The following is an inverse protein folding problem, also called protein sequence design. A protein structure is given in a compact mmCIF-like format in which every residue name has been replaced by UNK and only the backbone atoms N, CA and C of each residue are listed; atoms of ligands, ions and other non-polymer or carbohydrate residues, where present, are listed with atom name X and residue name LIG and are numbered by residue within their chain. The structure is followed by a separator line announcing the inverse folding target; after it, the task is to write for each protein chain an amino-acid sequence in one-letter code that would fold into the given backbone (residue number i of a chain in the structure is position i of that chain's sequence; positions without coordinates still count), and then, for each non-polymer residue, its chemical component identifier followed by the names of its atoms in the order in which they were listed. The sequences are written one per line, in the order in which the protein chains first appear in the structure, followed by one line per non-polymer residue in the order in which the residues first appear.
data_IF_441360000311
#
_entry.id   IF_441360000311
#
_cell.length_a   1.000
_cell.length_b   1.000
_cell.length_c   1.000
_cell.angle_alpha   90.00
_cell.angle_beta   90.00
_cell.angle_gamma   90.00
#
_symmetry.space_group_name_H-M   'P 1'
#
loop_
_entity.id
_entity.type
_entity.pdbx_description
1 polymer ?
#
# COMPACT_ATOMS: atom_id res chain seq x y z
N UNK A 1 -13.76 2.45 -31.10
CA UNK A 1 -13.92 2.41 -29.53
C UNK A 1 -13.13 1.09 -29.01
N UNK A 2 -13.91 0.04 -29.68
CA UNK A 2 -13.27 -1.35 -29.27
C UNK A 2 -11.96 -1.79 -29.40
N UNK A 3 -11.81 -1.76 -30.62
CA UNK A 3 -9.87 -1.62 -31.09
C UNK A 3 -8.73 -1.47 -30.16
N UNK A 4 -9.20 0.36 -30.14
CA UNK A 4 -8.16 0.77 -29.44
C UNK A 4 -7.99 0.60 -27.98
N UNK A 5 -9.60 -0.13 -27.49
CA UNK A 5 -9.15 -1.14 -26.18
C UNK A 5 -8.58 -2.15 -26.02
N UNK A 6 -8.94 -3.19 -27.26
CA UNK A 6 -8.31 -4.47 -26.76
C UNK A 6 -6.63 -3.88 -27.79
N UNK A 7 -6.16 -3.16 -27.95
CA UNK A 7 -4.71 -2.86 -27.87
C UNK A 7 -3.92 -2.47 -26.65
N UNK A 8 -4.66 -1.33 -26.49
CA UNK A 8 -4.51 -1.14 -24.79
C UNK A 8 -4.44 -2.29 -23.90
N UNK A 9 -4.99 -3.36 -24.02
CA UNK A 9 -5.22 -4.20 -22.88
C UNK A 9 -4.61 -5.11 -22.90
N UNK A 10 -3.76 -5.54 -24.38
CA UNK A 10 -2.81 -5.54 -24.62
C UNK A 10 -1.12 -5.51 -24.23
N UNK A 11 -1.24 -4.25 -24.56
CA UNK A 11 -0.17 -3.58 -23.54
C UNK A 11 0.22 -3.48 -22.62
N UNK A 12 -1.10 -4.01 -21.57
CA UNK A 12 -1.23 -3.55 -20.43
C UNK A 12 -1.02 -5.01 -19.74
N UNK A 13 -1.11 -5.84 -20.82
CA UNK A 13 -1.43 -7.85 -20.00
C UNK A 13 0.15 -8.08 -19.45
N UNK A 14 1.14 -7.83 -19.55
CA UNK A 14 2.66 -7.99 -19.68
C UNK A 14 2.76 -7.54 -17.70
N UNK A 15 1.93 -6.03 -17.81
CA UNK A 15 2.14 -5.82 -16.36
C UNK A 15 1.43 -6.14 -15.28
N UNK A 16 0.51 -6.41 -15.76
CA UNK A 16 -1.05 -7.10 -14.82
C UNK A 16 -0.29 -8.44 -14.30
N UNK A 17 -0.25 -9.43 -14.58
CA UNK A 17 0.60 -10.51 -14.51
C UNK A 17 1.61 -10.57 -12.60
N UNK A 18 2.48 -9.78 -12.97
CA UNK A 18 3.38 -9.06 -11.77
C UNK A 18 2.77 -8.98 -10.08
N UNK A 19 1.72 -8.13 -10.84
CA UNK A 19 1.04 -7.48 -9.52
C UNK A 19 -0.19 -8.63 -9.58
N UNK A 20 -0.79 -9.06 -9.91
CA UNK A 20 -1.67 -10.37 -9.82
C UNK A 20 -1.10 -11.53 -8.96
N UNK A 21 0.28 -11.85 -9.27
CA UNK A 21 0.65 -12.78 -8.27
C UNK A 21 0.97 -12.57 -6.70
N UNK A 22 1.60 -11.12 -6.89
CA UNK A 22 1.80 -10.29 -5.61
C UNK A 22 0.44 -10.45 -4.98
N UNK A 23 -0.71 -9.97 -5.34
CA UNK A 23 -2.02 -9.98 -4.84
C UNK A 23 -2.10 -11.04 -4.16
N UNK A 24 -2.33 -12.64 -4.93
CA UNK A 24 -2.43 -13.84 -4.82
C UNK A 24 -1.66 -14.42 -3.58
N UNK A 25 -0.44 -14.08 -3.58
CA UNK A 25 0.16 -14.43 -2.29
C UNK A 25 -0.18 -13.72 -1.17
N UNK A 26 -0.33 -12.39 -1.26
CA UNK A 26 -0.90 -11.37 0.19
C UNK A 26 -2.57 -12.02 0.42
N UNK A 27 -3.07 -12.17 -0.92
CA UNK A 27 -3.89 -12.61 0.04
C UNK A 27 -4.56 -13.81 0.62
N UNK A 28 -3.37 -14.75 -0.20
CA UNK A 28 -3.35 -16.21 0.81
C UNK A 28 -2.60 -15.99 1.96
N UNK A 29 -1.50 -15.02 2.49
CA UNK A 29 -1.16 -14.79 3.19
C UNK A 29 -2.21 -14.02 4.32
N UNK A 30 -2.74 -13.58 4.21
CA UNK A 30 -4.29 -12.50 4.69
C UNK A 30 -5.29 -13.73 5.22
N UNK A 31 -5.57 -14.63 4.47
CA UNK A 31 -6.35 -15.77 4.60
C UNK A 31 -6.01 -16.75 5.55
N UNK A 32 -4.39 -17.11 5.18
CA UNK A 32 -3.71 -18.23 6.41
C UNK A 32 -3.41 -17.60 7.86
N UNK A 33 -3.68 -16.16 7.77
CA UNK A 33 -3.40 -15.62 9.50
C UNK A 33 -4.47 -14.75 9.60
N UNK A 34 -5.74 -15.36 9.48
CA UNK A 34 -7.15 -14.60 9.59
C UNK A 34 -6.97 -13.19 9.62
N UNK A 35 -5.92 -12.32 8.86
CA UNK A 35 -6.00 -11.12 8.95
C UNK A 35 -7.50 -10.79 8.23
N UNK A 36 -7.94 -9.26 8.97
CA UNK A 36 -8.76 -8.63 8.42
C UNK A 36 -8.55 -8.39 6.53
N UNK A 37 -9.59 -8.65 5.60
CA UNK A 37 -11.00 -8.71 6.33
C UNK A 37 -11.43 -9.71 6.33
N UNK A 38 -10.29 -11.08 6.71
CA UNK A 38 -10.82 -12.56 6.38
C UNK A 38 -10.48 -13.10 7.74
N UNK A 39 -10.48 -12.70 8.70
CA UNK A 39 -10.47 -13.02 10.08
C UNK A 39 -10.84 -11.85 11.03
N UNK A 40 -10.20 -11.73 12.55
CA UNK A 40 -10.31 -11.41 13.82
C UNK A 40 -9.03 -10.37 13.81
N UNK A 41 -8.07 -10.84 13.09
CA UNK A 41 -6.59 -10.95 13.32
C UNK A 41 -6.53 -9.33 12.90
N UNK A 42 -5.34 -8.87 13.47
CA UNK A 42 -4.93 -7.36 12.85
C UNK A 42 -3.24 -7.36 12.57
N UNK A 43 -2.56 -6.48 11.74
CA UNK A 43 -1.54 -6.03 12.05
C UNK A 43 -1.01 -5.11 12.88
N UNK A 44 -0.77 -6.00 14.33
CA UNK A 44 -0.91 -5.03 15.10
C UNK A 44 0.70 -5.08 16.12
N UNK A 45 1.87 -5.45 15.54
CA UNK A 45 2.59 -5.51 15.89
C UNK A 45 3.29 -4.46 15.96
N UNK A 46 4.62 -4.29 17.32
CA UNK A 46 5.07 -2.58 17.22
C UNK A 46 4.53 -1.67 17.66
N UNK A 47 5.08 -1.06 16.44
CA UNK A 47 4.71 0.34 15.98
C UNK A 47 3.31 0.65 15.27
N UNK A 48 3.07 -0.53 14.44
CA UNK A 48 1.40 -0.54 13.86
C UNK A 48 1.03 0.17 14.69
N UNK A 49 0.48 -0.34 15.90
CA UNK A 49 -0.48 -0.19 17.30
C UNK A 49 -0.04 1.04 17.21
N UNK A 50 1.60 1.68 18.35
CA UNK A 50 1.36 2.36 18.88
C UNK A 50 1.89 4.02 17.87
N UNK A 51 2.68 4.21 16.78
CA UNK A 51 2.50 4.99 16.08
C UNK A 51 2.19 5.12 14.97
N UNK A 52 1.57 3.98 14.18
CA UNK A 52 1.07 4.00 12.53
C UNK A 52 -0.05 4.39 12.40
N UNK A 53 -1.11 3.44 13.41
CA UNK A 53 -2.23 3.42 13.48
C UNK A 53 -2.92 4.89 14.02
N UNK A 54 -1.94 5.69 15.05
CA UNK A 54 -2.45 6.91 15.86
C UNK A 54 -2.91 8.38 14.56
N UNK A 55 -1.12 7.29 14.14
CA UNK A 55 -0.69 9.05 12.95
C UNK A 55 -1.75 8.79 11.69
N UNK A 56 -2.45 7.62 11.59
CA UNK A 56 -3.15 7.19 9.86
C UNK A 56 -4.55 7.86 11.08
N UNK A 57 -4.97 7.56 12.28
CA UNK A 57 -6.09 8.60 12.29
C UNK A 57 -6.03 10.19 12.51
N UNK A 58 -5.04 10.65 12.69
CA UNK A 58 -4.90 12.11 12.25
C UNK A 58 -4.92 12.16 11.46
N UNK A 59 -4.23 11.38 10.34
CA UNK A 59 -4.26 11.76 9.10
C UNK A 59 -5.94 12.17 8.27
N UNK A 60 -6.43 11.07 8.59
CA UNK A 60 -8.32 10.80 8.79
C UNK A 60 -9.03 11.81 8.90
N UNK A 61 -8.25 12.18 10.35
CA UNK A 61 -8.97 13.08 11.07
C UNK A 61 -8.95 14.51 10.40
N UNK A 62 -7.60 14.84 10.18
CA UNK A 62 -6.84 15.96 9.22
C UNK A 62 -7.89 15.77 7.47
N UNK A 63 -7.70 14.80 7.11
CA UNK A 63 -8.89 15.00 5.40
C UNK A 63 -10.45 15.37 5.71
N UNK A 64 -11.12 15.18 6.78
CA UNK A 64 -12.26 14.98 7.34
C UNK A 64 -12.25 16.87 8.01
N UNK A 65 -11.29 17.21 7.91
CA UNK A 65 -11.31 18.84 8.41
C UNK A 65 -11.44 19.06 10.12
N UNK A 66 -11.17 18.08 10.68
CA UNK A 66 -10.89 17.89 12.07
C UNK A 66 -10.08 17.62 12.94
N UNK A 67 -8.67 18.08 12.13
CA UNK A 67 -7.65 18.21 12.95
C UNK A 67 -6.24 18.61 12.06
N UNK A 68 -5.13 19.37 12.68
CA UNK A 68 -4.25 20.14 11.89
C UNK A 68 -3.24 19.10 11.93
N UNK A 69 -2.50 19.63 10.76
CA UNK A 69 -0.99 18.99 9.99
C UNK A 69 0.16 19.80 10.52
N UNK A 70 0.17 20.91 11.27
CA UNK A 70 0.92 21.28 11.69
C UNK A 70 0.96 21.55 13.16
N UNK A 71 0.41 21.47 13.32
CA UNK A 71 0.39 21.34 15.20
C UNK A 71 -0.41 19.98 16.08
N UNK A 72 0.02 19.31 16.76
CA UNK A 72 -0.94 18.91 17.71
C UNK A 72 -0.64 18.31 18.98
N UNK A 73 -1.37 18.55 20.37
CA UNK A 73 -0.80 18.47 21.58
C UNK A 73 -0.58 16.79 21.78
N UNK A 74 -1.36 16.22 21.10
CA UNK A 74 -1.50 14.72 21.73
C UNK A 74 -0.63 13.80 20.87
N UNK A 75 0.31 14.24 19.94
CA UNK A 75 1.36 13.85 19.35
C UNK A 75 2.95 14.49 19.95
N UNK A 76 3.35 13.52 20.67
CA UNK A 76 4.77 13.67 21.01
C UNK A 76 4.96 14.90 22.22
N UNK A 77 3.87 14.99 23.03
CA UNK A 77 3.94 16.26 23.74
C UNK A 77 3.78 17.53 23.59
N UNK A 78 2.91 17.32 22.50
CA UNK A 78 2.84 18.47 21.28
C UNK A 78 3.83 18.81 20.44
N UNK A 79 3.97 18.08 19.31
CA UNK A 79 4.61 18.82 17.84
C UNK A 79 3.92 18.84 16.83
N UNK A 80 4.92 19.09 15.83
CA UNK A 80 4.31 19.50 14.39
C UNK A 80 4.30 18.03 13.46
N UNK A 81 3.09 17.80 13.42
CA UNK A 81 2.61 16.47 13.06
C UNK A 81 2.73 16.08 11.31
N UNK A 82 3.46 16.86 10.67
CA UNK A 82 3.64 17.14 9.49
C UNK A 82 4.76 16.43 9.58
N UNK A 83 5.53 16.67 10.55
CA UNK A 83 6.71 16.44 10.01
C UNK A 83 7.51 14.68 10.75
N UNK A 84 6.30 14.50 12.14
CA UNK A 84 5.96 12.84 11.88
C UNK A 84 5.15 12.18 10.89
N UNK A 85 4.56 13.01 10.31
CA UNK A 85 3.52 11.61 9.47
C UNK A 85 4.73 11.71 8.18
N UNK A 86 5.34 12.59 8.07
CA UNK A 86 6.57 12.09 6.97
C UNK A 86 7.37 11.45 7.03
N UNK A 87 8.32 11.23 8.43
CA UNK A 87 9.21 10.33 8.56
C UNK A 87 8.70 8.76 8.74
N UNK A 88 7.14 8.16 8.59
CA UNK A 88 6.22 7.45 8.41
C UNK A 88 5.76 7.24 7.17
N UNK A 89 6.28 7.63 6.45
CA UNK A 89 6.09 7.56 5.18
C UNK A 89 4.49 7.71 4.94
N UNK A 90 3.69 8.53 5.86
CA UNK A 90 2.15 8.53 5.61
C UNK A 90 1.99 10.05 5.10
N UNK A 91 2.93 10.34 3.65
CA UNK A 91 2.76 11.23 2.75
C UNK A 91 2.15 10.30 1.19
N UNK A 92 2.16 8.94 1.44
CA UNK A 92 2.21 8.22 0.47
C UNK A 92 0.84 8.53 0.07
N UNK A 93 0.55 8.92 -2.05
CA UNK A 93 -0.70 9.06 -2.17
C UNK A 93 -1.04 7.65 -2.27
N UNK A 94 -1.37 6.65 -1.66
CA UNK A 94 -1.93 5.52 -1.37
C UNK A 94 -3.03 5.76 0.15
N UNK A 95 -2.32 6.83 0.89
CA UNK A 95 -2.84 6.60 2.03
C UNK A 95 -4.21 7.81 1.70
N UNK A 96 -4.32 8.34 0.75
CA UNK A 96 -5.73 9.32 0.53
C UNK A 96 -6.89 7.93 0.18
N UNK A 97 -6.68 6.77 0.18
CA UNK A 97 -7.86 5.83 0.37
C UNK A 97 -8.05 5.67 2.01
N UNK A 98 -7.46 5.89 2.92
CA UNK A 98 -7.91 5.90 4.27
C UNK A 98 -9.38 7.22 4.70
N UNK A 99 -9.33 7.70 3.08
CA UNK A 99 -10.46 8.84 3.24
C UNK A 99 -11.67 8.20 2.87
N UNK A 100 -11.75 7.15 2.20
CA UNK A 100 -12.86 6.48 1.93
C UNK A 100 -12.84 5.31 3.18
N UNK A 101 -12.25 4.99 4.24
CA UNK A 101 -12.42 4.02 5.04
C UNK A 101 -13.02 4.38 6.40
N UNK A 102 -14.13 3.89 6.98
CA UNK A 102 -14.43 4.47 8.57
C UNK A 102 -13.59 4.34 9.19
N UNK A 103 -13.44 5.88 10.26
CA UNK A 103 -12.43 5.78 11.34
C UNK A 103 -12.25 4.53 12.68
N UNK A 104 -12.96 4.14 12.61
CA UNK A 104 -12.94 2.97 13.69
C UNK A 104 -12.37 1.51 13.03
N UNK A 105 -12.42 1.82 11.13
CA UNK A 105 -11.37 0.45 10.79
C UNK A 105 -9.90 0.90 10.17
N UNK A 106 -9.35 2.24 10.70
CA UNK A 106 -7.95 2.73 10.02
C UNK A 106 -6.94 1.98 10.66
N UNK A 107 -7.03 0.87 11.78
CA UNK A 107 -6.03 -0.03 11.70
C UNK A 107 -5.94 -1.05 10.91
N UNK A 108 -7.94 -1.54 10.75
CA UNK A 108 -7.79 -2.66 10.28
C UNK A 108 -7.59 -2.80 8.70
N UNK A 109 -7.83 -1.18 8.00
CA UNK A 109 -7.15 -0.81 6.98
C UNK A 109 -5.95 -1.11 6.58
N UNK A 110 -4.92 -0.98 7.54
CA UNK A 110 -3.62 -1.07 7.18
C UNK A 110 -3.13 -2.22 6.21
N UNK A 111 -3.91 -3.42 6.87
CA UNK A 111 -3.68 -4.90 5.82
C UNK A 111 -3.77 -4.47 4.18
N UNK A 112 -5.14 -3.91 3.98
CA UNK A 112 -5.45 -3.34 2.56
C UNK A 112 -4.66 -2.61 1.94
N UNK A 113 -4.50 -1.65 2.78
CA UNK A 113 -3.02 -0.31 2.02
C UNK A 113 -2.02 -0.79 1.56
N UNK A 114 -1.57 -1.86 2.71
CA UNK A 114 -0.30 -2.73 2.46
C UNK A 114 -0.30 -3.06 1.12
N UNK A 115 -1.40 -4.19 1.26
CA UNK A 115 -1.69 -5.14 0.06
C UNK A 115 -1.61 -3.96 -0.96
N UNK A 116 -2.51 -3.15 -1.42
CA UNK A 116 -2.48 -2.07 -2.85
C UNK A 116 -0.88 -1.64 -2.80
N UNK A 117 -0.48 -1.07 -2.12
CA UNK A 117 1.29 -0.85 -1.88
C UNK A 117 2.01 -1.65 -2.57
N UNK A 118 2.14 -3.07 -2.26
CA UNK A 118 3.00 -4.59 -2.74
C UNK A 118 2.58 -4.26 -4.01
N UNK A 119 1.69 -4.52 -4.78
CA UNK A 119 0.65 -4.50 -6.00
C UNK A 119 1.56 -3.74 -6.70
N UNK A 120 1.29 -2.65 -6.30
CA UNK A 120 1.70 -1.03 -6.84
C UNK A 120 3.52 -1.15 -6.92
N UNK A 121 4.05 -1.77 -5.91
CA UNK A 121 5.53 -1.63 -5.98
C UNK A 121 5.62 -3.14 -7.08
N UNK A 122 5.17 -4.42 -7.32
CA UNK A 122 5.46 -5.31 -8.38
C UNK A 122 4.97 -4.74 -9.63
N UNK A 123 4.37 -4.09 -10.09
CA UNK A 123 4.15 -3.31 -11.37
C UNK A 123 5.38 -2.75 -11.52
N UNK A 124 5.34 -1.85 -10.77
CA UNK A 124 6.64 -0.47 -11.13
C UNK A 124 7.61 -1.08 -11.42
N UNK A 125 7.99 -2.01 -10.27
CA UNK A 125 9.96 -2.61 -10.45
C UNK A 125 9.33 -3.36 -12.47
N UNK A 126 8.26 -4.29 -12.30
CA UNK A 126 8.70 -4.54 -13.71
C UNK A 126 8.32 -3.79 -14.38
N UNK A 127 8.14 -2.61 -14.78
CA UNK A 127 7.80 -1.70 -15.43
C UNK A 127 8.94 -1.08 -15.56
N UNK A 128 10.34 -0.84 -14.60
CA UNK A 128 11.42 -0.54 -14.50
C UNK A 128 12.22 -1.13 -15.10
N UNK A 129 12.14 -2.52 -14.60
CA UNK A 129 12.75 -4.12 -15.86
C UNK A 129 12.59 -3.95 -17.31
N UNK A 130 11.10 -3.99 -16.77
CA UNK A 130 10.81 -4.13 -18.64
C UNK A 130 11.92 -2.47 -19.41
N UNK A 131 11.51 -1.50 -19.13
CA UNK A 131 12.65 -0.36 -19.53
C UNK A 131 13.87 -0.50 -19.72
N UNK A 132 14.74 -0.58 -18.75
CA UNK A 132 16.17 -1.01 -18.37
C UNK A 132 16.76 -2.45 -19.17
N UNK A 133 15.94 -3.45 -19.12
CA UNK A 133 16.91 -4.65 -19.35
C UNK A 133 15.57 -5.16 -20.25
N UNK A 134 15.26 -4.49 -21.48
CA UNK A 134 14.35 -5.11 -22.54
C UNK A 134 14.64 -6.38 -23.07
N UNK A 135 15.81 -7.17 -23.47
CA UNK A 135 16.13 -8.36 -24.07
C UNK A 135 16.05 -9.18 -22.46
N UNK A 136 15.69 -8.80 -21.12
CA UNK A 136 15.48 -10.29 -19.79
C UNK A 136 14.33 -10.92 -20.31
N UNK A 137 14.26 -12.11 -19.82
CA UNK A 137 13.37 -12.99 -20.52
C UNK A 137 12.07 -12.89 -19.40
N UNK A 138 10.51 -12.57 -20.29
CA UNK A 138 9.51 -12.29 -18.80
C UNK A 138 9.27 -13.15 -17.77
N UNK A 139 9.68 -14.41 -17.78
CA UNK A 139 9.63 -14.65 -16.48
C UNK A 139 10.65 -14.09 -15.57
N UNK A 140 11.40 -14.11 -15.67
CA UNK A 140 12.14 -13.38 -14.79
C UNK A 140 12.62 -12.56 -14.51
N UNK A 141 12.03 -11.12 -15.55
CA UNK A 141 11.38 -9.78 -15.00
C UNK A 141 10.36 -9.99 -14.24
N UNK A 142 9.71 -10.84 -14.35
CA UNK A 142 8.27 -11.26 -13.02
C UNK A 142 8.38 -11.53 -12.14
N UNK A 143 9.69 -12.39 -11.98
CA UNK A 143 10.28 -13.03 -10.18
C UNK A 143 10.72 -11.84 -9.49
N UNK A 144 11.65 -11.28 -10.55
CA UNK A 144 12.14 -10.33 -9.58
C UNK A 144 11.58 -8.67 -9.36
N UNK A 145 10.25 -8.45 -10.16
CA UNK A 145 9.09 -7.49 -9.90
C UNK A 145 8.41 -8.55 -8.68
N UNK A 146 7.71 -9.77 -8.29
CA UNK A 146 7.56 -10.05 -6.98
C UNK A 146 8.58 -10.33 -6.21
N UNK A 147 9.23 -10.37 -6.17
CA UNK A 147 10.13 -10.84 -5.13
C UNK A 147 10.90 -9.54 -4.17
N UNK A 148 10.84 -8.38 -4.84
CA UNK A 148 11.03 -6.98 -4.92
C UNK A 148 9.86 -6.30 -3.80
N UNK A 149 8.70 -6.88 -4.32
CA UNK A 149 7.29 -6.38 -3.67
C UNK A 149 7.31 -7.20 -2.22
N UNK A 150 7.51 -8.63 -2.33
CA UNK A 150 7.97 -8.89 -1.02
C UNK A 150 8.65 -8.92 -0.06
N UNK A 151 9.75 -8.07 -0.19
CA UNK A 151 11.17 -7.56 0.48
C UNK A 151 10.30 -6.89 1.40
N UNK A 152 10.49 -7.28 2.61
CA UNK A 152 10.26 -6.35 3.84
C UNK A 152 11.10 -5.03 4.02
N UNK A 153 10.34 -4.34 3.48
CA UNK A 153 10.87 -2.71 4.17
C UNK A 153 10.29 -1.91 5.05
#
# INVERSE_FOLDING_TARGET
MKEKVNVLAKKLKPYSIPGAITLAVVLITLILKGIWPFGGNRIDYFDNMQQVAPLYAHLWDFMHGKASLWFDWYTGLGTNVSMSISAFSMLSPFNLLLYLVPRNLILESISILTAVKMVFMSVAMYALLNHKFPKLLYPVKTAFAVMYSLCGY
#
